data_IF_641582908291
#
_entry.id   IF_641582908291
#
_cell.length_a   1.000
_cell.length_b   1.000
_cell.length_c   1.000
_cell.angle_alpha   90.00
_cell.angle_beta   90.00
_cell.angle_gamma   90.00
#
_symmetry.space_group_name_H-M   'P 1'
#
loop_
_entity.id
_entity.type
_entity.pdbx_description
1 polymer ?
#
# COMPACT_ATOMS: atom_id res chain seq x y z
N UNK A 1 51.02 8.97 16.74
CA UNK A 1 50.37 9.43 15.87
C UNK A 1 49.10 8.57 15.09
N UNK A 2 49.11 7.12 15.38
CA UNK A 2 48.06 6.38 15.01
C UNK A 2 47.25 6.56 15.52
N UNK A 3 46.78 7.10 16.56
CA UNK A 3 45.26 7.27 17.78
C UNK A 3 44.56 8.32 17.37
N UNK A 4 45.09 8.89 16.59
CA UNK A 4 44.22 10.37 16.30
C UNK A 4 43.04 9.96 15.16
N UNK A 5 43.53 8.98 13.86
CA UNK A 5 42.84 8.71 12.82
C UNK A 5 41.79 7.76 12.82
N UNK A 6 41.86 6.78 14.15
CA UNK A 6 40.49 6.22 14.16
C UNK A 6 39.47 6.84 15.17
N UNK A 7 39.92 7.76 15.63
CA UNK A 7 38.53 8.81 16.38
C UNK A 7 38.45 9.65 15.03
N UNK A 8 38.67 9.90 14.11
CA UNK A 8 37.87 10.58 13.15
C UNK A 8 36.94 10.00 12.30
N UNK A 9 37.00 8.96 12.10
CA UNK A 9 36.12 7.99 10.89
C UNK A 9 35.00 7.30 12.46
N UNK A 10 35.37 7.12 13.30
CA UNK A 10 34.16 6.63 14.29
C UNK A 10 33.05 7.67 14.78
N UNK A 11 33.55 9.57 14.68
CA UNK A 11 32.78 10.73 14.49
C UNK A 11 31.62 10.48 13.25
N UNK A 12 32.37 10.49 11.97
CA UNK A 12 31.86 10.68 10.61
C UNK A 12 31.11 9.38 10.61
N UNK A 13 31.20 8.18 10.84
CA UNK A 13 30.30 6.86 10.91
C UNK A 13 29.07 7.09 11.71
N UNK A 14 28.62 8.02 13.07
CA UNK A 14 27.47 7.97 13.75
C UNK A 14 26.58 9.41 12.97
N UNK A 15 27.76 10.27 12.73
CA UNK A 15 26.48 11.36 12.10
C UNK A 15 25.79 10.96 10.80
N UNK A 16 26.37 10.16 9.80
CA UNK A 16 26.01 9.97 8.37
C UNK A 16 24.53 9.22 9.50
N UNK A 17 25.06 7.86 9.86
CA UNK A 17 23.97 7.14 10.35
C UNK A 17 22.75 7.63 11.04
N UNK A 18 23.01 9.07 11.56
CA UNK A 18 21.81 9.84 12.57
C UNK A 18 20.68 10.81 11.48
N UNK A 19 21.33 10.91 10.30
CA UNK A 19 20.49 11.54 9.44
C UNK A 19 20.13 10.75 8.34
N UNK A 20 20.30 9.67 8.02
CA UNK A 20 19.47 8.74 7.20
C UNK A 20 18.45 8.20 8.00
N UNK A 21 18.84 8.04 10.05
CA UNK A 21 17.19 7.57 10.67
C UNK A 21 16.34 8.43 10.37
N UNK A 22 17.01 9.74 10.72
CA UNK A 22 15.95 11.35 10.75
C UNK A 22 14.79 11.34 9.42
N UNK A 23 15.62 11.02 8.24
CA UNK A 23 15.07 11.52 7.41
C UNK A 23 14.28 9.86 6.61
N UNK A 24 15.04 9.25 6.55
CA UNK A 24 13.90 7.86 6.63
C UNK A 24 12.52 7.79 7.44
N UNK A 25 12.59 8.31 8.67
CA UNK A 25 11.47 8.90 9.70
C UNK A 25 10.55 9.92 9.32
N UNK A 26 11.47 10.89 8.75
CA UNK A 26 10.22 12.00 8.08
C UNK A 26 9.70 11.49 6.97
N UNK A 27 10.11 10.65 6.09
CA UNK A 27 9.51 10.16 4.96
C UNK A 27 8.53 9.15 5.13
N UNK A 28 8.73 8.23 6.15
CA UNK A 28 7.55 7.53 6.96
C UNK A 28 6.31 8.28 7.41
N UNK A 29 6.89 9.51 8.14
CA UNK A 29 5.45 10.54 8.47
C UNK A 29 4.75 10.91 7.30
N UNK A 30 5.75 11.40 6.28
CA UNK A 30 4.91 11.89 4.81
C UNK A 30 4.18 11.35 4.12
N UNK A 31 4.78 9.74 4.29
CA UNK A 31 3.64 8.54 3.59
C UNK A 31 3.21 8.09 4.87
N UNK A 32 2.89 8.23 6.00
CA UNK A 32 1.76 7.72 6.57
C UNK A 32 0.44 9.14 6.80
N UNK A 33 1.04 10.26 6.81
CA UNK A 33 0.37 11.51 6.31
C UNK A 33 -0.76 11.61 4.91
N UNK A 34 0.21 11.24 3.90
CA UNK A 34 -0.36 11.32 2.40
C UNK A 34 -1.20 10.05 2.71
N UNK A 35 -0.85 8.93 3.23
CA UNK A 35 -2.10 7.69 2.99
C UNK A 35 -3.81 8.35 4.08
N UNK A 36 -3.81 8.96 5.11
CA UNK A 36 -4.27 9.77 5.36
C UNK A 36 -5.35 10.66 4.82
N UNK A 37 -4.79 11.08 4.21
CA UNK A 37 -5.39 12.56 3.19
C UNK A 37 -5.74 12.04 2.04
N UNK A 38 -5.06 11.08 1.55
CA UNK A 38 -6.09 10.18 0.06
C UNK A 38 -7.21 9.46 0.61
N UNK A 39 -7.11 8.88 1.59
CA UNK A 39 -8.23 8.17 2.34
C UNK A 39 -9.25 9.15 2.66
N UNK A 40 -9.09 10.39 3.26
CA UNK A 40 -9.96 11.63 3.38
C UNK A 40 -10.48 12.24 2.34
N UNK A 41 -9.76 12.26 0.71
CA UNK A 41 -10.14 12.52 -0.04
C UNK A 41 -10.95 11.86 -0.51
N UNK A 42 -10.54 10.62 -0.59
CA UNK A 42 -11.63 9.37 -1.38
C UNK A 42 -12.45 9.14 -0.46
N UNK A 43 -13.16 9.46 0.95
CA UNK A 43 -14.18 9.89 1.40
C UNK A 43 -15.53 10.90 1.09
N UNK A 44 -14.33 12.31 1.06
CA UNK A 44 -14.97 13.44 0.87
C UNK A 44 -15.06 14.25 0.04
N UNK A 45 -14.47 13.66 -1.26
CA UNK A 45 -14.16 14.00 -2.61
C UNK A 45 -14.93 13.10 -3.77
N UNK A 46 -13.64 11.91 -3.97
CA UNK A 46 -13.69 10.57 -4.38
C UNK A 46 -15.46 9.95 -4.38
N UNK A 47 -15.40 9.70 -3.21
CA UNK A 47 -17.07 9.10 -2.96
C UNK A 47 -17.95 9.75 -3.43
N UNK A 48 -18.63 11.17 -3.39
CA UNK A 48 -19.45 11.78 -3.86
C UNK A 48 -19.20 11.85 -5.12
N UNK A 49 -18.58 11.62 -5.84
CA UNK A 49 -18.17 11.85 -7.76
C UNK A 49 -18.36 10.58 -8.04
N UNK A 50 -18.18 9.29 -7.42
CA UNK A 50 -18.08 7.99 -8.10
C UNK A 50 -19.90 7.90 -7.90
N UNK A 51 -20.61 8.01 -6.46
CA UNK A 51 -21.83 7.14 -6.16
C UNK A 51 -22.60 8.29 -6.08
N UNK A 52 -23.49 8.50 -6.96
CA UNK A 52 -24.70 9.71 -6.93
C UNK A 52 -25.37 9.02 -6.29
N UNK A 53 -26.02 10.42 -5.95
CA UNK A 53 -27.14 10.16 -4.41
C UNK A 53 -28.29 10.84 -5.43
N UNK A 54 -29.15 9.73 -6.00
CA UNK A 54 -30.48 10.14 -6.67
C UNK A 54 -30.89 8.88 -7.41
N UNK A 55 -32.39 9.48 -8.10
CA UNK A 55 -33.05 8.43 -8.85
C UNK A 55 -32.31 8.20 -10.23
N UNK A 56 -31.43 8.25 -10.37
CA UNK A 56 -30.08 7.61 -11.70
C UNK A 56 -29.52 6.89 -10.89
N UNK A 57 -29.28 6.79 -9.85
CA UNK A 57 -27.99 5.63 -8.84
C UNK A 57 -28.88 4.56 -9.22
N UNK A 58 -29.64 4.49 -9.42
CA UNK A 58 -30.16 2.66 -9.69
C UNK A 58 -29.87 2.04 -11.05
N UNK A 59 -29.34 2.71 -12.07
CA UNK A 59 -28.82 2.43 -13.37
C UNK A 59 -28.06 1.30 -13.42
N UNK A 60 -26.88 1.79 -12.64
CA UNK A 60 -25.37 1.97 -13.04
C UNK A 60 -24.33 0.88 -12.40
N UNK A 61 -24.04 -0.30 -13.00
CA UNK A 61 -23.42 -1.40 -12.87
C UNK A 61 -21.82 -0.84 -12.40
N UNK A 62 -21.99 -1.40 -10.73
CA UNK A 62 -20.25 -1.35 -9.69
C UNK A 62 -20.25 0.45 -9.22
N UNK A 63 -21.04 0.31 -8.28
CA UNK A 63 -20.50 1.79 -7.78
C UNK A 63 -19.48 1.89 -6.80
N UNK A 64 -18.72 0.71 -6.36
CA UNK A 64 -18.28 0.88 -5.48
C UNK A 64 -16.03 1.13 -5.18
N UNK A 65 -16.32 1.84 -6.94
CA UNK A 65 -14.43 1.89 -6.73
C UNK A 65 -14.22 2.77 -5.81
N UNK A 66 -14.68 3.82 -5.41
CA UNK A 66 -13.79 4.77 -4.56
C UNK A 66 -13.73 3.83 -2.89
N UNK A 67 -14.06 2.72 -2.48
CA UNK A 67 -13.73 2.09 -1.66
C UNK A 67 -12.55 1.32 -1.68
N UNK A 68 -12.54 0.61 -2.89
CA UNK A 68 -10.85 0.00 -3.00
C UNK A 68 -9.98 1.04 -2.80
N UNK A 69 -10.08 2.30 -3.22
CA UNK A 69 -9.04 3.36 -2.96
C UNK A 69 -8.80 3.50 -1.74
N UNK A 70 -10.37 4.13 -1.27
CA UNK A 70 -10.04 4.41 0.39
C UNK A 70 -9.13 3.06 1.41
N UNK A 71 -9.76 1.69 0.98
CA UNK A 71 -8.76 0.97 2.14
C UNK A 71 -7.80 0.79 1.27
N UNK A 72 -6.99 0.89 0.17
CA UNK A 72 -5.93 0.57 -0.30
C UNK A 72 -4.64 2.08 -0.17
N UNK A 73 -5.66 3.43 0.79
CA UNK A 73 -5.09 4.23 1.56
C UNK A 73 -4.98 4.08 2.84
N UNK A 74 -6.18 3.08 3.68
CA UNK A 74 -5.76 2.48 5.14
C UNK A 74 -4.79 1.48 4.89
N UNK A 75 -5.12 0.58 4.19
CA UNK A 75 -3.54 -0.39 3.85
C UNK A 75 -2.39 -0.15 4.50
N UNK A 76 -2.14 1.00 3.19
CA UNK A 76 -0.94 2.38 2.83
C UNK A 76 -0.84 2.33 4.59
N UNK A 77 -1.52 2.99 5.17
CA UNK A 77 -0.83 3.67 6.71
C UNK A 77 -0.78 2.62 7.05
N UNK A 78 -1.30 1.77 7.76
CA UNK A 78 -1.36 0.24 8.93
C UNK A 78 0.09 -0.26 8.15
N UNK A 79 0.92 -0.64 6.99
CA UNK A 79 1.58 -0.65 6.82
C UNK A 79 3.13 0.05 6.77
N UNK A 80 2.91 1.45 6.97
CA UNK A 80 3.66 2.39 7.66
C UNK A 80 3.92 2.26 8.65
N UNK A 81 2.69 2.34 9.89
CA UNK A 81 2.92 2.12 11.02
C UNK A 81 4.04 0.94 11.34
N UNK A 82 3.53 -0.45 10.77
CA UNK A 82 4.23 -1.06 10.89
C UNK A 82 6.01 -1.38 10.65
N UNK A 83 6.07 0.16 9.74
CA UNK A 83 7.55 0.01 9.28
C UNK A 83 7.87 0.90 9.91
N UNK A 84 7.51 1.78 11.09
CA UNK A 84 7.65 2.68 12.20
C UNK A 84 7.81 2.43 13.24
N UNK A 85 6.94 1.04 13.17
CA UNK A 85 7.37 -0.45 14.21
C UNK A 85 8.36 -0.98 14.42
N UNK A 86 9.44 -0.93 13.31
CA UNK A 86 10.03 -2.21 12.79
C UNK A 86 9.77 -3.65 12.73
N UNK A 87 8.36 -3.72 12.94
CA UNK A 87 7.81 -4.97 12.90
C UNK A 87 7.29 -5.52 13.93
N UNK A 88 7.74 -4.97 15.25
CA UNK A 88 7.57 -5.63 16.38
C UNK A 88 6.02 -5.97 17.07
N UNK A 89 6.15 -7.39 17.43
CA UNK A 89 4.57 -8.39 17.03
C UNK A 89 3.40 -7.47 18.15
N UNK A 90 4.10 -6.29 18.75
CA UNK A 90 2.69 -6.31 19.79
C UNK A 90 2.36 -4.47 19.17
N UNK A 91 3.31 -4.11 18.77
CA UNK A 91 2.89 -2.58 17.83
C UNK A 91 2.35 -2.56 16.26
N UNK A 92 2.60 -4.07 15.62
CA UNK A 92 2.00 -4.15 14.52
C UNK A 92 0.60 -4.79 15.07
N UNK A 93 0.54 -5.35 15.80
CA UNK A 93 -0.95 -6.09 16.54
C UNK A 93 -1.19 -4.68 16.93
N UNK A 94 -1.07 -4.18 17.67
CA UNK A 94 -2.00 -2.88 17.44
C UNK A 94 -2.27 -2.21 16.33
N UNK A 95 -1.47 -1.41 15.59
CA UNK A 95 -1.14 -0.77 14.10
C UNK A 95 -2.49 -1.49 13.22
N UNK A 96 -2.80 -3.01 13.11
CA UNK A 96 -3.65 -3.97 12.25
C UNK A 96 -4.88 -3.65 12.85
N UNK A 97 -5.24 -3.40 14.77
CA UNK A 97 -6.29 -3.79 15.22
C UNK A 97 -6.88 -2.38 15.31
N UNK A 98 -5.86 -1.18 15.01
CA UNK A 98 -6.28 0.29 15.19
C UNK A 98 -6.73 0.37 13.18
N UNK A 99 -5.83 -0.64 12.40
CA UNK A 99 -6.65 -0.28 11.24
C UNK A 99 -7.59 -1.32 10.87
N UNK A 100 -8.35 -1.87 11.61
CA UNK A 100 -9.84 -2.70 11.85
C UNK A 100 -10.22 -1.81 12.28
N UNK A 101 -10.53 -1.23 13.37
CA UNK A 101 -11.21 0.09 13.55
C UNK A 101 -11.72 1.25 12.95
N UNK A 102 -10.46 1.54 12.50
CA UNK A 102 -10.54 2.52 11.42
C UNK A 102 -11.46 2.11 9.64
N UNK A 103 -11.72 0.89 9.48
CA UNK A 103 -12.00 0.29 8.27
C UNK A 103 -14.07 -0.38 9.18
N UNK A 104 -13.51 -0.24 10.34
CA UNK A 104 -15.53 0.27 10.82
C UNK A 104 -15.82 1.55 11.01
N UNK A 105 -15.25 2.66 10.79
CA UNK A 105 -15.27 3.44 10.88
C UNK A 105 -15.32 4.52 9.69
N UNK A 106 -14.63 3.73 8.81
CA UNK A 106 -14.77 4.08 7.18
C UNK A 106 -16.21 3.58 6.70
N UNK A 107 -16.75 2.06 7.00
CA UNK A 107 -17.99 2.10 6.57
C UNK A 107 -18.91 2.43 7.45
N UNK A 108 -18.97 3.07 8.72
CA UNK A 108 -19.42 3.80 9.42
C UNK A 108 -19.83 4.78 8.74
N UNK A 109 -18.53 5.59 7.96
CA UNK A 109 -19.09 6.81 7.60
C UNK A 109 -19.73 7.16 6.51
N UNK A 110 -20.03 5.87 5.67
CA UNK A 110 -20.93 5.91 4.96
C UNK A 110 -22.02 5.96 4.80
N UNK A 111 -23.08 5.79 6.18
CA UNK A 111 -24.25 6.00 6.79
C UNK A 111 -24.25 7.24 6.78
N UNK A 112 -23.58 8.23 6.59
CA UNK A 112 -23.78 9.17 7.07
C UNK A 112 -23.72 10.76 6.42
N UNK A 113 -25.18 11.32 6.17
CA UNK A 113 -25.16 12.44 5.18
C UNK A 113 -24.04 13.03 5.32
N UNK A 114 -23.32 13.02 4.05
CA UNK A 114 -22.45 13.33 3.19
C UNK A 114 -22.71 15.26 3.44
N UNK A 115 -23.74 16.11 3.50
CA UNK A 115 -24.42 17.25 3.19
C UNK A 115 -24.29 18.08 4.90
N UNK A 116 -24.15 17.26 5.96
CA UNK A 116 -24.13 17.66 7.21
C UNK A 116 -22.67 18.17 7.84
N UNK A 117 -21.49 18.14 7.44
CA UNK A 117 -20.03 18.68 7.37
C UNK A 117 -19.30 18.22 8.53
N UNK A 118 -20.24 16.74 8.53
CA UNK A 118 -19.54 15.08 9.33
C UNK A 118 -18.08 14.72 8.24
N UNK A 119 -17.83 15.34 7.02
CA UNK A 119 -16.46 15.00 6.16
C UNK A 119 -15.30 15.67 7.02
N UNK A 120 -15.96 17.42 7.29
CA UNK A 120 -14.85 18.08 8.33
C UNK A 120 -14.45 16.76 9.65
N UNK A 121 -15.26 16.91 10.63
CA UNK A 121 -15.34 15.58 11.66
C UNK A 121 -14.50 14.20 11.40
N UNK A 122 -14.79 13.38 10.50
CA UNK A 122 -13.40 12.93 9.74
C UNK A 122 -12.20 12.78 9.40
N UNK A 123 -12.11 14.28 8.56
CA UNK A 123 -10.68 14.55 8.61
C UNK A 123 -10.10 14.67 9.86
N UNK A 124 -10.95 15.56 10.71
CA UNK A 124 -9.94 15.86 11.98
C UNK A 124 -9.91 14.67 13.11
N UNK A 125 -10.58 13.83 12.37
CA UNK A 125 -10.38 12.75 13.80
C UNK A 125 -9.50 11.49 12.93
N UNK A 126 -9.30 11.87 11.80
CA UNK A 126 -8.26 11.09 11.40
C UNK A 126 -6.83 11.72 11.16
N UNK A 127 -6.56 12.60 10.75
CA UNK A 127 -5.42 13.06 11.27
C UNK A 127 -4.70 13.09 12.95
N UNK A 128 -5.91 13.39 13.77
CA UNK A 128 -5.97 13.29 15.17
C UNK A 128 -4.93 12.07 15.34
N UNK A 129 -5.83 10.78 15.08
CA UNK A 129 -5.84 8.97 15.06
C UNK A 129 -4.13 9.15 14.33
N UNK A 130 -4.20 9.55 13.35
CA UNK A 130 -3.25 8.98 12.64
C UNK A 130 -1.73 9.63 13.59
N UNK A 131 -1.72 11.16 14.07
CA UNK A 131 -0.74 11.95 15.11
C UNK A 131 -0.64 11.27 15.92
N UNK A 132 -1.40 10.73 16.65
CA UNK A 132 -1.16 10.07 18.24
C UNK A 132 -0.88 8.57 17.92
N UNK A 133 -1.10 7.73 16.85
CA UNK A 133 -0.74 6.30 16.69
C UNK A 133 0.80 6.42 16.27
N UNK A 134 1.73 7.61 15.46
CA UNK A 134 2.49 7.74 15.30
C UNK A 134 3.37 8.33 16.35
N UNK A 135 2.85 8.91 17.38
CA UNK A 135 3.46 9.41 18.76
C UNK A 135 3.76 8.24 19.28
N UNK A 136 3.11 7.37 19.48
CA UNK A 136 2.90 5.91 19.92
C UNK A 136 3.85 5.26 19.94
N UNK A 137 3.89 4.99 18.31
CA UNK A 137 5.07 4.06 18.03
C UNK A 137 6.20 4.28 17.95
N UNK A 138 6.62 5.72 17.62
CA UNK A 138 8.06 6.24 17.76
C UNK A 138 8.71 5.87 19.55
N UNK A 139 7.65 6.32 20.38
CA UNK A 139 8.30 5.98 21.38
C UNK A 139 8.31 4.57 21.94
N UNK A 140 8.42 3.92 21.19
CA UNK A 140 8.32 2.29 21.36
C UNK A 140 9.90 1.63 21.08
N UNK A 141 10.95 1.23 22.14
CA UNK A 141 12.24 0.67 21.39
C UNK A 141 12.04 -0.42 21.05
N UNK A 142 11.97 -0.31 19.54
CA UNK A 142 12.30 -1.81 18.61
C UNK A 142 13.30 -2.19 17.99
N UNK A 143 13.65 -3.48 17.96
CA UNK A 143 14.34 -4.27 16.64
C UNK A 143 14.09 -4.24 15.78
N UNK A 144 14.74 -3.85 14.62
CA UNK A 144 14.27 -4.58 12.90
C UNK A 144 13.45 -5.87 13.41
N UNK A 145 12.82 -6.34 12.56
CA UNK A 145 12.60 -7.39 12.29
C UNK A 145 12.30 -7.66 10.35
N UNK A 146 13.42 -8.13 10.10
CA UNK A 146 13.55 -7.70 8.39
C UNK A 146 12.41 -8.58 8.02
N UNK A 147 12.34 -9.52 8.29
CA UNK A 147 11.09 -10.96 7.81
C UNK A 147 9.79 -10.14 7.68
N UNK A 148 9.33 -9.10 8.92
CA UNK A 148 8.11 -8.75 9.12
C UNK A 148 8.03 -7.60 8.04
N UNK A 149 9.01 -7.11 7.64
CA UNK A 149 9.63 -5.41 6.73
C UNK A 149 9.21 -6.24 5.42
N UNK A 150 9.65 -7.51 5.03
CA UNK A 150 9.68 -7.75 3.85
C UNK A 150 8.06 -8.16 3.00
N UNK A 151 7.78 -8.62 4.23
CA UNK A 151 5.94 -8.97 4.49
C UNK A 151 5.16 -7.77 4.12
N UNK A 152 5.47 -6.72 5.03
CA UNK A 152 4.78 -5.02 4.84
C UNK A 152 5.36 -4.89 2.90
N UNK A 153 6.87 -5.25 2.43
CA UNK A 153 7.11 -4.73 1.52
C UNK A 153 6.13 -5.43 -0.25
N UNK A 154 5.88 -6.37 0.20
CA UNK A 154 5.17 -7.30 -0.68
C UNK A 154 3.54 -7.39 -0.57
N UNK A 155 3.37 -6.93 0.63
CA UNK A 155 1.62 -6.70 0.51
C UNK A 155 1.42 -5.34 -0.22
N UNK A 156 2.59 -4.38 0.39
CA UNK A 156 2.28 -3.42 -0.30
C UNK A 156 2.56 -3.28 -1.75
N UNK A 157 3.46 -4.18 -2.23
CA UNK A 157 3.85 -3.83 -3.55
C UNK A 157 2.54 -4.70 -4.72
N UNK A 158 2.13 -5.87 -3.93
CA UNK A 158 0.60 -6.19 -4.45
C UNK A 158 -0.17 -5.41 -4.50
N UNK A 159 -0.51 -5.02 -3.53
CA UNK A 159 -1.67 -3.64 -3.69
C UNK A 159 -1.82 -2.83 -4.28
N UNK A 160 -0.47 -2.34 -4.55
CA UNK A 160 -0.11 -0.80 -5.44
C UNK A 160 -0.91 -1.75 -6.89
N UNK A 161 -0.36 -2.76 -7.08
CA UNK A 161 -0.72 -3.17 -8.77
C UNK A 161 -2.60 -3.22 -8.85
N UNK A 162 -2.97 -3.90 -7.78
CA UNK A 162 -4.58 -3.54 -7.84
C UNK A 162 -5.45 -2.52 -7.46
N UNK A 163 -4.44 -1.10 -6.86
CA UNK A 163 -4.86 0.23 -7.02
C UNK A 163 -4.88 0.31 -7.69
N UNK A 164 -3.41 0.33 -8.88
CA UNK A 164 -3.35 0.72 -9.76
C UNK A 164 -4.51 0.47 -11.16
N UNK A 165 -4.86 -0.88 -11.01
CA UNK A 165 -5.65 -1.51 -11.78
C UNK A 165 -7.17 -1.24 -11.57
N UNK A 166 -7.50 -0.61 -10.14
CA UNK A 166 -8.79 -0.12 -9.79
C UNK A 166 -9.73 0.96 -10.76
N UNK A 167 -10.77 0.32 -11.17
CA UNK A 167 -11.40 1.80 -12.21
C UNK A 167 -12.67 1.03 -12.23
N UNK A 168 -13.92 2.21 -13.17
CA UNK A 168 -14.84 2.43 -13.08
C UNK A 168 -15.33 1.47 -14.57
N UNK A 169 -16.60 0.51 -14.75
CA UNK A 169 -16.61 -0.06 -15.82
C UNK A 169 -16.65 1.14 -17.12
N UNK A 170 -17.92 2.39 -16.04
CA UNK A 170 -17.94 3.60 -17.54
C UNK A 170 -17.58 3.97 -17.81
N UNK A 171 -16.56 4.20 -17.10
CA UNK A 171 -14.92 5.26 -17.21
C UNK A 171 -15.55 6.60 -17.53
N UNK A 172 -15.77 7.39 -17.01
CA UNK A 172 -16.56 8.27 -17.21
C UNK A 172 -16.32 9.50 -16.10
N UNK A 173 -15.30 8.49 -15.17
CA UNK A 173 -15.03 9.57 -13.63
C UNK A 173 -13.34 9.24 -13.69
N UNK A 174 -12.80 11.23 -14.33
CA UNK A 174 -11.38 10.92 -14.46
C UNK A 174 -10.99 11.08 -13.03
N UNK A 175 -11.61 11.65 -12.17
CA UNK A 175 -11.42 11.45 -10.63
C UNK A 175 -10.86 10.26 -10.19
N UNK A 176 -11.26 9.30 -10.04
CA UNK A 176 -11.03 7.72 -10.19
C UNK A 176 -9.78 6.91 -10.89
N UNK A 177 -9.25 7.61 -12.08
CA UNK A 177 -8.35 7.13 -12.73
C UNK A 177 -7.02 7.83 -11.78
N UNK A 178 -7.40 9.40 -11.86
CA UNK A 178 -6.25 10.04 -11.03
C UNK A 178 -5.79 9.10 -9.83
N UNK A 179 -7.45 9.23 -8.77
CA UNK A 179 -7.29 8.00 -7.48
C UNK A 179 -6.61 6.96 -7.53
N UNK A 180 -6.53 6.23 -8.66
CA UNK A 180 -6.10 4.74 -8.71
C UNK A 180 -4.45 5.18 -8.86
N UNK A 181 -4.34 5.87 -10.28
CA UNK A 181 -2.64 6.35 -10.05
C UNK A 181 -2.11 6.87 -8.28
N UNK A 182 -2.93 7.81 -7.95
CA UNK A 182 -2.17 8.51 -6.61
C UNK A 182 -2.08 7.53 -5.57
N UNK A 183 -2.90 6.33 -5.12
CA UNK A 183 -3.10 5.14 -4.78
C UNK A 183 -2.21 4.14 -4.91
N UNK A 184 -1.91 3.62 -6.13
CA UNK A 184 -1.16 2.76 -6.50
C UNK A 184 0.18 3.32 -6.32
N UNK A 185 0.61 4.54 -6.71
CA UNK A 185 2.25 5.08 -6.44
C UNK A 185 2.24 5.34 -4.74
N UNK A 186 0.98 5.21 -3.70
CA UNK A 186 1.53 5.41 -2.41
C UNK A 186 1.91 4.12 -2.12
N UNK A 187 1.59 3.18 -2.25
CA UNK A 187 1.35 1.99 -1.69
C UNK A 187 2.86 1.36 -2.66
N UNK A 188 3.47 1.99 -3.62
CA UNK A 188 4.87 1.47 -4.30
C UNK A 188 5.88 1.97 -3.41
N UNK A 189 5.41 3.68 -3.03
CA UNK A 189 6.97 4.06 -2.15
C UNK A 189 6.57 3.83 -0.86
N UNK A 190 5.71 2.92 -0.57
CA UNK A 190 5.20 2.67 1.06
C UNK A 190 6.13 0.89 0.73
N UNK A 191 6.07 0.34 0.09
CA UNK A 191 6.94 -1.06 -0.83
C UNK A 191 8.31 -1.05 -0.63
N UNK A 192 9.01 0.11 -1.45
CA UNK A 192 10.66 0.50 -1.21
C UNK A 192 10.86 1.06 0.27
N UNK A 193 9.66 2.05 1.33
CA UNK A 193 10.34 2.29 2.30
C UNK A 193 10.36 1.02 2.93
N UNK A 194 9.47 0.31 3.17
CA UNK A 194 9.85 -1.50 4.14
C UNK A 194 10.54 -2.25 3.42
N UNK A 195 11.09 -2.26 2.04
CA UNK A 195 12.55 -2.85 1.79
C UNK A 195 13.87 -2.50 2.33
N UNK A 196 13.83 -1.11 2.10
CA UNK A 196 14.68 -0.28 3.16
C UNK A 196 15.05 -0.40 4.09
N UNK A 197 14.13 -0.29 4.80
CA UNK A 197 14.10 -0.66 6.31
C UNK A 197 14.38 -2.19 7.15
N UNK A 198 13.84 -3.16 6.07
CA UNK A 198 13.96 -4.73 5.92
C UNK A 198 15.71 -5.12 5.73
N UNK A 199 16.67 -3.83 5.08
CA UNK A 199 17.52 -4.46 4.66
C UNK A 199 18.81 -4.67 5.70
N UNK A 200 18.25 -3.66 7.07
CA UNK A 200 19.48 -3.60 7.90
C UNK A 200 20.49 -2.07 7.63
N UNK A 201 21.28 -2.15 8.88
CA UNK A 201 22.01 -0.58 8.66
C UNK A 201 23.37 -1.30 8.06
N UNK A 202 23.86 -2.50 8.38
CA UNK A 202 25.13 -3.04 7.24
C UNK A 202 24.88 -3.18 5.82
N UNK A 203 23.72 -3.63 5.39
CA UNK A 203 23.43 -4.04 3.99
C UNK A 203 22.42 -3.10 3.09
N UNK A 204 22.16 -1.75 3.61
CA UNK A 204 21.72 -0.68 3.45
C UNK A 204 21.60 0.04 1.85
N UNK A 205 21.09 -0.71 0.94
CA UNK A 205 21.16 -0.04 -0.71
C UNK A 205 22.05 1.15 -0.88
N UNK A 206 22.26 1.82 -1.91
CA UNK A 206 23.38 2.77 -1.86
C UNK A 206 22.32 3.85 -2.67
N UNK A 207 22.30 4.96 -1.58
CA UNK A 207 20.73 6.09 -1.74
C UNK A 207 20.29 6.53 -3.39
N UNK A 208 21.68 6.26 -4.25
CA UNK A 208 20.74 6.53 -5.60
C UNK A 208 19.65 5.59 -6.05
N UNK A 209 20.32 4.20 -5.99
CA UNK A 209 19.64 3.00 -6.34
C UNK A 209 18.27 3.18 -5.66
N UNK A 210 17.88 3.44 -4.48
CA UNK A 210 16.45 4.04 -3.59
C UNK A 210 15.83 4.97 -4.25
N UNK A 211 16.83 5.81 -4.42
CA UNK A 211 16.30 7.19 -5.19
C UNK A 211 15.83 6.58 -6.26
N UNK A 212 16.06 5.87 -7.23
CA UNK A 212 15.40 5.31 -8.88
C UNK A 212 14.55 4.46 -8.33
N UNK A 213 14.65 3.36 -7.75
CA UNK A 213 13.78 2.22 -7.82
C UNK A 213 12.29 3.33 -7.02
N UNK A 214 12.67 4.55 -5.84
CA UNK A 214 11.31 4.82 -5.63
C UNK A 214 10.76 5.73 -6.28
N UNK A 215 11.77 6.88 -7.20
CA UNK A 215 11.10 7.76 -8.30
C UNK A 215 10.39 6.88 -9.43
N UNK A 216 11.04 5.81 -10.12
CA UNK A 216 10.01 4.92 -11.24
C UNK A 216 8.84 4.29 -10.29
N UNK A 217 8.85 3.38 -8.84
CA UNK A 217 7.73 2.97 -8.58
C UNK A 217 6.66 3.92 -8.05
N UNK A 218 6.79 5.14 -7.74
CA UNK A 218 6.23 6.59 -7.94
C UNK A 218 5.50 6.83 -8.63
N UNK A 219 6.63 6.79 -9.67
CA UNK A 219 5.81 6.97 -11.29
C UNK A 219 5.56 6.51 -12.26
N UNK A 220 5.17 5.37 -12.15
CA UNK A 220 4.33 3.84 -13.24
C UNK A 220 3.30 4.11 -13.07
N UNK A 221 2.49 4.00 -12.03
CA UNK A 221 0.90 4.13 -11.73
C UNK A 221 0.49 5.11 -12.81
N UNK A 222 0.79 6.55 -12.52
CA UNK A 222 0.46 7.86 -13.22
C UNK A 222 0.80 7.80 -14.58
N UNK A 223 2.03 6.71 -14.83
CA UNK A 223 2.55 6.88 -16.56
C UNK A 223 1.51 5.54 -17.08
N UNK A 224 1.05 4.59 -16.31
CA UNK A 224 0.05 3.40 -16.72
C UNK A 224 -0.94 4.06 -17.62
N UNK A 225 -1.68 4.96 -15.95
CA UNK A 225 -2.64 5.27 -16.39
C UNK A 225 -3.13 6.89 -17.68
N UNK A 226 -1.78 7.14 -17.61
CA UNK A 226 -1.24 8.09 -18.63
C UNK A 226 -1.83 7.99 -19.99
N UNK A 227 -0.20 6.56 -20.00
CA UNK A 227 -0.37 6.09 -21.87
C UNK A 227 -1.59 5.23 -22.08
N UNK A 228 -2.34 4.79 -21.09
CA UNK A 228 -3.99 3.73 -21.52
C UNK A 228 -4.57 4.24 -20.61
N UNK A 229 -5.29 5.21 -20.95
CA UNK A 229 -6.23 5.47 -19.86
C UNK A 229 -7.72 4.58 -19.35
N UNK A 230 -7.71 4.08 -20.97
CA UNK A 230 -8.45 2.79 -21.06
C UNK A 230 -8.35 1.78 -20.59
N UNK A 231 -9.20 0.84 -20.74
CA UNK A 231 -9.22 -1.08 -19.97
C UNK A 231 -8.72 -1.75 -21.45
N UNK A 232 -7.58 -2.21 -21.48
CA UNK A 232 -6.75 -2.65 -22.42
C UNK A 232 -6.48 -3.85 -21.33
N UNK A 233 -6.16 -5.18 -22.15
CA UNK A 233 -5.51 -6.36 -22.01
C UNK A 233 -3.88 -5.72 -21.90
N UNK A 234 -3.39 -4.87 -22.86
CA UNK A 234 -2.01 -4.35 -22.68
C UNK A 234 -1.79 -3.61 -21.79
N UNK A 235 -2.85 -2.10 -21.14
CA UNK A 235 -2.85 -2.49 -19.58
C UNK A 235 -2.50 -3.27 -18.35
N UNK A 236 -3.48 -3.82 -18.45
CA UNK A 236 -3.52 -5.17 -17.28
C UNK A 236 -2.41 -6.08 -17.42
N UNK A 237 -1.38 -6.08 -18.65
CA UNK A 237 -0.36 -7.00 -18.49
C UNK A 237 0.79 -6.13 -18.03
N UNK A 238 1.13 -5.01 -18.33
CA UNK A 238 1.93 -3.71 -18.16
C UNK A 238 1.49 -3.57 -16.70
N UNK A 239 0.83 -3.75 -16.04
CA UNK A 239 0.13 -3.44 -14.39
C UNK A 239 0.49 -4.31 -13.62
N UNK A 240 0.91 -5.76 -14.31
CA UNK A 240 1.05 -7.37 -13.66
C UNK A 240 2.59 -6.90 -14.30
N UNK A 241 3.17 -7.04 -15.11
CA UNK A 241 4.90 -6.88 -15.20
C UNK A 241 5.27 -5.42 -13.99
N UNK A 242 4.32 -4.82 -14.28
CA UNK A 242 5.09 -3.64 -12.99
C UNK A 242 4.78 -4.17 -11.19
N UNK A 243 3.72 -4.83 -11.25
CA UNK A 243 3.55 -5.58 -9.68
C UNK A 243 4.83 -6.52 -9.41
N UNK A 244 5.16 -7.56 -10.55
CA UNK A 244 6.56 -8.40 -10.64
C UNK A 244 7.38 -7.39 -10.27
N UNK A 245 7.99 -6.51 -11.58
CA UNK A 245 9.34 -6.15 -10.84
C UNK A 245 9.57 -4.94 -9.79
N UNK A 246 8.59 -4.57 -9.07
CA UNK A 246 8.36 -3.87 -7.75
C UNK A 246 8.33 -5.15 -6.96
N UNK A 247 8.04 -6.51 -6.66
CA UNK A 247 8.18 -7.45 -6.04
C UNK A 247 10.06 -7.61 -5.52
N UNK A 248 10.09 -7.88 -7.39
CA UNK A 248 11.96 -7.93 -7.09
C UNK A 248 12.57 -7.06 -7.11
N UNK A 249 12.30 -5.87 -6.91
CA UNK A 249 12.75 -4.80 -6.67
C UNK A 249 13.10 -4.78 -4.96
N UNK A 250 11.74 -5.05 -4.38
CA UNK A 250 11.84 -5.28 -3.00
C UNK A 250 12.63 -6.21 -2.32
N UNK A 251 12.83 -7.19 -2.73
CA UNK A 251 13.23 -8.39 -2.64
C UNK A 251 14.83 -7.83 -2.88
N UNK A 252 15.37 -7.39 -4.21
CA UNK A 252 16.30 -6.91 -4.39
C UNK A 252 16.92 -5.94 -2.92
N UNK A 253 16.18 -4.96 -2.73
CA UNK A 253 16.68 -3.81 -1.91
C UNK A 253 16.64 -4.48 -0.35
N UNK A 254 15.84 -5.30 0.10
CA UNK A 254 15.76 -5.99 1.66
C UNK A 254 17.08 -7.32 1.45
N UNK A 255 17.30 -8.08 0.41
CA UNK A 255 18.32 -8.79 0.39
C UNK A 255 19.42 -8.51 1.39
N UNK A 256 20.48 -9.22 1.65
CA UNK A 256 22.01 -9.25 2.35
C UNK A 256 22.54 -8.87 0.72
N UNK A 257 23.70 -7.62 1.46
CA UNK A 257 24.93 -7.47 0.31
C UNK A 257 26.12 -8.82 -0.12
N UNK A 258 25.86 -10.04 0.00
CA UNK A 258 26.98 -10.87 -0.31
C UNK A 258 27.13 -10.42 -1.81
N UNK A 259 28.46 -10.37 -2.15
CA UNK A 259 28.46 -10.49 -4.08
C UNK A 259 28.45 -11.69 -4.29
N UNK A 260 27.71 -12.41 -3.83
CA UNK A 260 27.98 -14.13 -4.36
C UNK A 260 27.41 -14.05 -5.71
N UNK A 261 27.96 -14.79 -7.06
CA UNK A 261 27.49 -14.93 -7.92
C UNK A 261 25.46 -15.62 -8.39
N UNK A 262 25.71 -16.56 -6.89
CA UNK A 262 24.36 -17.18 -6.41
C UNK A 262 23.33 -16.30 -6.24
N UNK A 263 23.44 -15.11 -5.84
CA UNK A 263 22.73 -13.56 -5.84
C UNK A 263 22.31 -13.14 -6.79
N UNK A 264 22.93 -12.85 -7.84
CA UNK A 264 22.76 -12.46 -9.27
C UNK A 264 21.64 -13.10 -10.24
N UNK A 265 21.48 -14.45 -9.99
CA UNK A 265 20.90 -15.58 -10.90
C UNK A 265 19.56 -15.63 -9.63
N UNK A 266 18.97 -15.20 -8.46
CA UNK A 266 17.97 -15.02 -7.70
C UNK A 266 17.06 -14.39 -8.51
N UNK A 267 17.39 -13.38 -8.91
CA UNK A 267 16.23 -12.37 -9.37
C UNK A 267 15.33 -12.51 -10.59
N UNK A 268 15.93 -13.17 -11.57
CA UNK A 268 15.44 -14.13 -12.69
C UNK A 268 14.08 -15.36 -11.74
N UNK A 269 14.21 -15.77 -11.16
CA UNK A 269 13.66 -16.83 -10.43
C UNK A 269 12.73 -16.17 -9.28
N UNK A 270 13.03 -15.30 -8.43
CA UNK A 270 11.96 -14.22 -7.80
C UNK A 270 10.80 -13.96 -8.77
N UNK A 271 11.31 -13.34 -10.14
CA UNK A 271 10.18 -12.78 -10.83
C UNK A 271 9.22 -14.04 -11.60
N UNK A 272 10.13 -14.93 -12.14
CA UNK A 272 9.35 -16.13 -12.20
C UNK A 272 8.48 -16.98 -11.18
N UNK A 273 8.87 -16.79 -9.93
CA UNK A 273 7.75 -17.08 -9.07
C UNK A 273 6.80 -16.65 -8.81
N UNK A 274 7.07 -15.45 -8.56
CA UNK A 274 5.67 -14.35 -8.44
C UNK A 274 5.04 -14.07 -9.73
N UNK A 275 5.27 -14.29 -10.78
CA UNK A 275 5.37 -14.16 -12.10
C UNK A 275 3.53 -15.41 -12.25
N UNK A 276 4.34 -16.74 -11.88
CA UNK A 276 3.51 -17.66 -11.84
C UNK A 276 2.28 -17.48 -10.57
N UNK A 277 2.99 -17.10 -9.12
CA UNK A 277 2.04 -17.51 -7.83
C UNK A 277 1.30 -16.54 -7.82
N UNK A 278 1.03 -15.05 -8.30
CA UNK A 278 0.14 -13.87 -8.35
C UNK A 278 -1.25 -13.93 -8.82
N UNK A 279 -0.79 -14.64 -10.24
CA UNK A 279 -2.18 -15.00 -10.72
C UNK A 279 -3.03 -16.12 -10.24
N UNK A 280 -1.86 -17.52 -10.04
CA UNK A 280 -2.48 -18.70 -9.07
C UNK A 280 -3.18 -18.22 -7.94
N UNK A 281 -2.81 -17.27 -7.32
CA UNK A 281 -3.40 -16.65 -5.67
C UNK A 281 -4.67 -15.77 -6.30
N UNK A 282 -4.33 -14.58 -7.11
CA UNK A 282 -5.27 -13.53 -7.28
C UNK A 282 -6.36 -14.67 -7.73
N UNK A 283 -6.38 -15.26 -8.93
CA UNK A 283 -7.53 -15.56 -9.66
C UNK A 283 -8.67 -16.42 -8.55
N UNK A 284 -8.21 -17.65 -7.99
CA UNK A 284 -9.08 -17.99 -7.21
C UNK A 284 -9.49 -17.39 -5.45
N UNK A 285 -8.77 -16.82 -5.23
CA UNK A 285 -9.55 -15.51 -4.29
C UNK A 285 -10.44 -14.55 -4.88
N UNK A 286 -10.28 -14.04 -6.11
CA UNK A 286 -11.26 -13.09 -6.65
C UNK A 286 -12.38 -14.04 -6.40
N UNK A 287 -12.61 -15.16 -8.00
CA UNK A 287 -13.47 -15.93 -7.99
C UNK A 287 -14.02 -16.78 -6.56
N UNK A 288 -13.74 -16.78 -5.49
CA UNK A 288 -13.96 -17.24 -4.16
C UNK A 288 -14.53 -15.83 -3.54
N UNK A 289 -14.31 -14.66 -3.61
CA UNK A 289 -14.57 -13.35 -3.19
C UNK A 289 -16.29 -12.99 -3.96
N UNK A 290 -16.02 -13.59 -5.70
CA UNK A 290 -17.44 -13.20 -6.34
C UNK A 290 -18.57 -14.05 -5.65
N UNK A 291 -18.23 -15.34 -5.38
CA UNK A 291 -18.62 -16.56 -4.91
C UNK A 291 -19.67 -16.33 -3.74
N UNK A 292 -18.48 -15.84 -2.77
CA UNK A 292 -18.85 -15.75 -1.70
C UNK A 292 -20.00 -14.35 -1.10
N UNK A 293 -20.03 -13.74 -2.18
CA UNK A 293 -20.55 -11.85 -1.83
C UNK A 293 -19.62 -11.32 -0.51
N UNK A 294 -18.31 -11.33 -1.13
CA UNK A 294 -17.81 -10.85 0.03
C UNK A 294 -17.94 -9.00 0.64
N UNK A 295 -18.27 -8.85 -0.57
CA UNK A 295 -18.44 -7.10 -0.75
C UNK A 295 -19.64 -6.87 0.32
N UNK A 296 -20.97 -7.82 0.20
CA UNK A 296 -22.07 -7.75 0.13
C UNK A 296 -22.82 -7.33 1.84
N UNK A 297 -21.89 -8.02 2.60
CA UNK A 297 -22.23 -7.26 4.08
C UNK A 297 -21.69 -5.87 4.14
N UNK A 298 -20.38 -5.42 3.66
CA UNK A 298 -19.96 -4.38 4.07
C UNK A 298 -20.64 -3.06 3.18
N UNK A 299 -21.45 -3.83 2.02
CA UNK A 299 -22.39 -2.47 1.66
C UNK A 299 -23.75 -2.40 2.00
N UNK A 300 -24.13 -3.37 2.94
CA UNK A 300 -25.11 -3.57 3.69
C UNK A 300 -25.04 -2.69 5.35
N UNK A 301 -23.58 -3.36 5.53
CA UNK A 301 -23.19 -2.45 6.40
C UNK A 301 -23.27 -1.10 6.39
N UNK A 302 -22.62 -0.50 5.26
CA UNK A 302 -23.03 0.75 4.85
C UNK A 302 -24.21 1.26 4.39
N UNK A 303 -25.36 0.79 4.99
CA UNK A 303 -26.69 0.87 4.36
C UNK A 303 -26.72 1.42 2.88
N UNK A 304 -25.60 0.85 1.88
CA UNK A 304 -25.73 1.00 0.81
C UNK A 304 -26.69 -0.06 0.12
N UNK A 305 -27.27 0.34 -0.95
CA UNK A 305 -28.28 -1.21 -1.65
C UNK A 305 -27.43 -2.01 -2.14
N UNK A 306 -27.46 -2.94 -2.19
CA UNK A 306 -26.72 -3.95 -2.49
C UNK A 306 -26.91 -3.91 -4.05
N UNK A 307 -25.66 -3.92 -5.21
CA UNK A 307 -25.82 -3.65 -6.89
C UNK A 307 -26.68 -5.38 -7.30
N UNK A 308 -27.59 -4.93 -8.22
CA UNK A 308 -28.33 -6.42 -8.70
C UNK A 308 -27.04 -7.23 -9.10
N UNK A 309 -27.88 -8.87 -8.91
CA UNK A 309 -27.64 -10.41 -9.17
C UNK A 309 -26.86 -10.58 -9.98
N UNK A 310 -26.42 -9.48 -10.98
CA UNK A 310 -25.92 -9.15 -12.38
C UNK A 310 -24.26 -8.90 -12.13
N UNK A 311 -24.16 -8.43 -10.79
CA UNK A 311 -22.99 -7.91 -10.61
C UNK A 311 -22.20 -8.20 -9.44
N UNK A 312 -21.01 -7.61 -9.33
CA UNK A 312 -19.73 -8.29 -8.16
C UNK A 312 -19.36 -7.27 -7.51
N UNK A 313 -19.96 -7.55 -6.11
CA UNK A 313 -19.79 -6.62 -5.24
C UNK A 313 -18.35 -7.04 -4.31
N UNK A 314 -17.26 -6.96 -4.61
CA UNK A 314 -16.40 -7.80 -4.48
C UNK A 314 -15.08 -6.45 -3.75
N UNK A 315 -14.54 -6.81 -2.85
CA UNK A 315 -13.15 -6.31 -2.17
C UNK A 315 -11.69 -6.01 -2.35
N UNK A 316 -11.35 -6.19 -4.03
CA UNK A 316 -10.09 -6.95 -4.37
C UNK A 316 -9.14 -5.96 -3.38
N UNK A 317 -8.96 -5.32 -3.00
CA UNK A 317 -7.29 -4.73 -2.55
C UNK A 317 -7.42 -5.47 -1.14
N UNK A 318 -8.46 -5.81 -0.24
CA UNK A 318 -8.26 -6.95 0.70
C UNK A 318 -7.83 -7.96 0.09
N UNK A 319 -8.01 -8.52 -0.39
CA UNK A 319 -7.29 -9.85 -0.89
C UNK A 319 -5.64 -9.79 -1.39
N UNK A 320 -5.40 -8.80 -1.26
CA UNK A 320 -3.41 -8.48 -1.12
C UNK A 320 -3.15 -8.54 -0.42
N UNK A 321 -3.72 -8.55 0.98
CA UNK A 321 -3.24 -8.84 2.05
C UNK A 321 -2.73 -10.40 2.45
N UNK A 322 -3.18 -11.55 2.53
CA UNK A 322 -2.96 -12.78 1.80
C UNK A 322 -2.43 -13.09 0.74
N UNK A 323 -2.31 -13.12 -0.14
CA UNK A 323 -1.62 -12.96 -1.05
C UNK A 323 -0.29 -12.12 -0.93
N UNK A 324 0.21 -10.76 -0.78
CA UNK A 324 1.66 -10.48 -0.29
C UNK A 324 2.26 -11.45 0.97
N UNK A 325 1.75 -11.75 2.23
CA UNK A 325 2.00 -12.22 2.99
C UNK A 325 2.20 -13.70 2.30
N UNK A 326 1.64 -14.74 1.80
CA UNK A 326 1.85 -15.72 1.28
C UNK A 326 3.43 -15.93 0.39
N UNK A 327 3.41 -14.46 -0.65
CA UNK A 327 4.55 -14.04 -1.50
C UNK A 327 5.64 -14.22 -0.56
N UNK A 328 5.34 -13.50 0.42
CA UNK A 328 6.32 -12.86 1.13
C UNK A 328 7.42 -14.31 2.04
N UNK A 329 6.25 -15.25 2.26
CA UNK A 329 6.54 -16.38 3.00
C UNK A 329 7.39 -17.59 1.87
N UNK A 330 7.28 -16.90 0.89
CA UNK A 330 7.77 -17.95 -0.24
C UNK A 330 8.93 -17.42 -0.96
N UNK A 331 9.13 -16.27 -0.63
CA UNK A 331 10.19 -15.64 -1.18
C UNK A 331 11.24 -15.53 -0.02
N UNK A 332 11.03 -16.07 1.37
CA UNK A 332 11.88 -15.68 2.20
C UNK A 332 12.87 -17.57 2.64
N UNK A 333 12.17 -18.06 1.81
CA UNK A 333 12.92 -19.95 1.98
C UNK A 333 13.72 -19.96 0.83
#
# INVERSE_FOLDING_TARGET
>A
MISSIGRTRAVVVTGVARWWVAAGRFLLFALAAASAVVWALGVTVLQPLSEPTGPEAFGENNTYWARELRWGALIALVLVLVVLARGSRWTTYGAVAGGGAWLAVDVGLDRIDKTSGTAELAMAAGVAALLLCCVIVVAVPAAPRPRALLAVATVAAVASGVATATESPTDVEPALTTGSAAVGSLLALVAVAAAVHAAGPLSRPPTRRTVQVSAIAGATPWLLRYVSPQPSGGRYLAIFAFTVLLIVSVVALAGPRAESRRHRYGHPVVAAIVAVTLPAMYLPLALLAIVLQIGEPFTELAANTPINTADEDVVLIALTIPIGLVLARILRD
#
